data_IF_213340658886
#
_entry.id   IF_213340658886
#
_cell.length_a   1.000
_cell.length_b   1.000
_cell.length_c   1.000
_cell.angle_alpha   90.00
_cell.angle_beta   90.00
_cell.angle_gamma   90.00
#
_symmetry.space_group_name_H-M   'P 1'
#
loop_
_entity.id
_entity.type
_entity.pdbx_description
1 polymer ?
#
# COMPACT_ATOMS: atom_id res chain seq x y z
N UNK A 1 -17.51 6.38 2.53
CA UNK A 1 -16.44 5.00 3.66
C UNK A 1 -15.32 5.45 4.33
N UNK A 2 -15.26 4.57 5.39
CA UNK A 2 -13.46 4.94 5.96
C UNK A 2 -12.19 4.03 5.62
N UNK A 3 -11.37 5.01 5.45
CA UNK A 3 -10.30 4.13 5.24
C UNK A 3 -9.57 4.36 6.66
N UNK A 4 -8.82 3.85 7.51
CA UNK A 4 -8.29 3.61 8.21
C UNK A 4 -6.55 3.27 7.90
N UNK A 5 -5.68 3.88 8.44
CA UNK A 5 -4.33 3.25 8.42
C UNK A 5 -3.76 3.00 9.81
N UNK A 6 -3.32 1.93 9.98
CA UNK A 6 -2.49 1.77 11.45
C UNK A 6 -0.84 1.34 11.18
N UNK A 7 -0.42 2.64 11.79
CA UNK A 7 1.14 1.84 11.84
C UNK A 7 1.48 0.65 13.26
N UNK A 8 1.28 -0.62 12.48
CA UNK A 8 2.04 -1.28 13.18
C UNK A 8 3.51 -2.00 13.21
N UNK A 9 4.48 -0.83 12.46
CA UNK A 9 5.78 -1.71 12.20
C UNK A 9 6.48 -1.98 13.49
N UNK A 10 6.11 -1.44 14.46
CA UNK A 10 7.12 -1.10 15.71
C UNK A 10 8.08 -0.21 15.71
N UNK A 11 7.86 0.88 14.83
CA UNK A 11 8.95 1.96 14.47
C UNK A 11 7.93 2.86 14.33
N UNK A 12 7.99 4.45 14.35
CA UNK A 12 7.67 5.28 13.01
C UNK A 12 8.05 4.99 12.13
N UNK A 13 6.63 5.60 10.74
CA UNK A 13 7.02 5.58 9.27
C UNK A 13 6.73 6.77 9.32
N UNK A 14 7.51 7.34 7.63
CA UNK A 14 6.78 8.44 7.10
C UNK A 14 6.12 7.87 5.92
N UNK A 15 4.77 8.72 5.86
CA UNK A 15 3.81 8.43 5.09
C UNK A 15 3.86 9.72 4.05
N UNK A 16 3.28 9.30 2.80
CA UNK A 16 2.89 10.78 1.23
C UNK A 16 1.84 10.23 0.75
N UNK A 17 0.86 11.21 0.70
CA UNK A 17 -0.27 10.75 -0.06
C UNK A 17 -0.16 11.66 -0.90
N UNK A 18 -0.98 10.81 -2.07
CA UNK A 18 -1.29 11.16 -3.37
C UNK A 18 -2.54 10.64 -3.70
N UNK A 19 -3.20 12.35 -4.56
CA UNK A 19 -4.42 12.29 -4.73
C UNK A 19 -4.59 11.96 -6.36
N UNK A 20 -5.10 11.05 -7.10
CA UNK A 20 -5.49 10.85 -8.20
C UNK A 20 -5.75 12.47 -9.32
N UNK A 21 -5.23 12.63 -9.90
CA UNK A 21 -5.87 13.84 -10.93
C UNK A 21 -7.47 14.00 -11.27
N UNK A 22 -8.08 14.78 -11.05
CA UNK A 22 -9.76 14.66 -11.37
C UNK A 22 -10.46 13.17 -10.46
N UNK A 23 -10.05 13.10 -9.85
CA UNK A 23 -10.90 12.65 -8.57
C UNK A 23 -11.70 13.56 -7.92
N UNK A 24 -12.58 13.23 -6.99
CA UNK A 24 -13.52 14.40 -5.80
C UNK A 24 -12.25 14.46 -4.57
N UNK A 25 -12.07 15.70 -3.81
CA UNK A 25 -11.48 15.84 -3.08
C UNK A 25 -11.94 15.01 -1.71
N UNK A 26 -10.95 15.06 -0.54
CA UNK A 26 -11.51 14.29 0.36
C UNK A 26 -12.45 15.64 1.65
N UNK A 27 -13.50 15.33 2.27
CA UNK A 27 -14.81 16.18 2.31
C UNK A 27 -13.80 16.83 4.15
N UNK A 28 -13.69 17.62 4.30
CA UNK A 28 -13.79 18.44 5.71
C UNK A 28 -14.20 18.69 6.63
N UNK A 29 -13.94 18.66 7.36
CA UNK A 29 -12.97 17.88 8.46
C UNK A 29 -13.61 15.93 8.50
N UNK A 30 -12.34 15.67 9.24
CA UNK A 30 -11.26 15.45 9.12
C UNK A 30 -10.47 15.82 7.69
N UNK A 31 -9.28 17.16 7.27
CA UNK A 31 -8.90 17.34 6.02
C UNK A 31 -8.62 16.05 6.04
N UNK A 32 -8.23 16.06 4.31
CA UNK A 32 -6.84 15.03 3.79
C UNK A 32 -5.62 14.78 4.81
N UNK A 33 -5.10 13.50 4.43
CA UNK A 33 -4.15 13.31 5.16
C UNK A 33 -3.09 14.48 4.64
N UNK A 34 -2.51 14.68 5.80
CA UNK A 34 -1.19 15.33 5.37
C UNK A 34 -0.11 14.62 5.80
N UNK A 35 1.00 14.60 4.60
CA UNK A 35 2.17 13.74 4.59
C UNK A 35 2.87 13.61 6.43
N UNK A 36 3.64 12.47 6.70
CA UNK A 36 4.68 13.30 7.47
C UNK A 36 4.79 11.83 8.60
N UNK A 37 5.12 11.32 9.60
CA UNK A 37 5.44 10.68 10.81
C UNK A 37 3.77 10.30 11.56
N UNK A 38 4.43 8.82 11.29
CA UNK A 38 3.25 8.16 12.23
C UNK A 38 4.04 7.49 12.95
N UNK A 39 3.93 7.88 14.50
CA UNK A 39 4.50 6.90 15.48
C UNK A 39 4.19 5.22 15.70
N UNK A 40 4.68 4.60 16.37
CA UNK A 40 4.12 3.23 16.48
C UNK A 40 2.97 2.92 16.83
N UNK A 41 2.43 1.84 16.26
CA UNK A 41 0.39 2.20 17.63
C UNK A 41 -0.60 3.09 16.88
N UNK A 42 0.14 4.32 16.57
CA UNK A 42 -0.79 5.13 16.08
C UNK A 42 -1.58 5.18 14.82
N UNK A 43 -2.88 5.38 14.60
CA UNK A 43 -3.50 5.15 13.73
C UNK A 43 -4.01 6.46 12.73
N UNK A 44 -4.31 6.65 11.66
CA UNK A 44 -5.08 7.69 10.88
C UNK A 44 -6.85 7.16 10.59
N UNK A 45 -7.49 7.97 10.50
CA UNK A 45 -8.80 7.29 10.06
C UNK A 45 -9.41 9.20 8.92
N UNK A 46 -9.84 8.81 7.48
CA UNK A 46 -10.62 9.80 6.94
C UNK A 46 -11.62 9.02 6.03
N UNK A 47 -12.51 10.15 5.94
CA UNK A 47 -13.80 9.83 5.08
C UNK A 47 -13.27 9.99 3.78
N UNK A 48 -13.78 8.90 3.00
CA UNK A 48 -13.49 9.05 1.42
C UNK A 48 -14.88 8.55 0.72
N UNK A 49 -14.73 9.74 -0.31
CA UNK A 49 -16.33 9.80 -1.17
C UNK A 49 -16.01 8.63 -2.32
N UNK A 50 -17.46 8.76 -2.86
CA UNK A 50 -17.35 7.96 -4.16
C UNK A 50 -16.85 8.44 -5.22
N UNK A 51 -16.02 7.80 -6.26
CA UNK A 51 -15.08 8.25 -7.27
C UNK A 51 -13.99 8.93 -6.75
N UNK A 52 -13.22 8.78 -5.38
CA UNK A 52 -12.36 8.93 -5.06
C UNK A 52 -11.08 7.96 -5.31
N UNK A 53 -9.60 8.20 -5.87
CA UNK A 53 -8.46 7.45 -5.94
C UNK A 53 -7.56 8.27 -5.80
N UNK A 54 -6.11 7.67 -4.73
CA UNK A 54 -5.09 7.70 -4.89
C UNK A 54 -4.20 6.64 -4.46
N UNK A 55 -2.95 7.03 -3.68
CA UNK A 55 -1.80 6.41 -3.25
C UNK A 55 -1.42 6.88 -1.71
N UNK A 56 -0.97 5.82 -1.15
CA UNK A 56 -0.03 6.33 -0.11
C UNK A 56 0.80 5.49 -0.34
N UNK A 57 2.09 6.02 -0.23
CA UNK A 57 3.83 5.80 0.27
C UNK A 57 4.05 5.31 1.50
N UNK A 58 5.08 4.57 2.03
CA UNK A 58 5.57 4.69 3.28
C UNK A 58 6.62 4.23 3.29
N UNK A 59 7.67 4.81 4.15
CA UNK A 59 8.93 4.66 4.39
C UNK A 59 9.41 4.65 5.20
N UNK A 60 10.42 4.08 6.10
CA UNK A 60 11.42 3.88 7.32
C UNK A 60 12.16 5.33 7.76
N UNK A 61 12.28 6.19 6.39
CA UNK A 61 12.83 7.20 6.81
C UNK A 61 12.34 8.45 5.98
N UNK A 62 13.46 9.29 4.72
CA UNK A 62 13.46 10.14 3.33
C UNK A 62 11.96 9.00 2.39
N UNK A 63 11.24 10.20 1.98
CA UNK A 63 10.40 9.32 0.64
C UNK A 63 10.89 9.64 -0.85
N UNK A 64 11.43 8.84 -1.80
CA UNK A 64 12.17 8.64 -2.39
C UNK A 64 11.20 9.02 -3.73
N UNK A 65 9.81 8.61 -3.40
CA UNK A 65 8.97 7.59 -4.93
C UNK A 65 9.26 6.51 -5.37
N UNK A 66 9.96 5.94 -4.19
CA UNK A 66 10.28 4.30 -4.49
C UNK A 66 10.00 3.28 -3.08
N UNK A 67 9.03 3.32 -2.60
CA UNK A 67 8.30 2.83 -1.20
C UNK A 67 7.07 2.12 -1.76
N UNK A 68 7.22 1.02 -0.88
CA UNK A 68 5.71 0.66 -0.63
C UNK A 68 4.42 1.34 -0.63
N UNK A 69 4.02 0.95 -1.59
CA UNK A 69 2.80 1.99 -1.72
C UNK A 69 1.07 1.31 -1.36
N UNK A 70 0.31 1.80 -1.26
CA UNK A 70 -1.05 1.73 -0.84
C UNK A 70 -1.62 2.04 -2.31
N UNK A 71 -2.76 1.52 -2.89
CA UNK A 71 -2.96 2.16 -4.32
C UNK A 71 -4.63 1.63 -3.93
N UNK A 72 -5.28 2.82 -4.07
CA UNK A 72 -7.00 2.92 -3.56
C UNK A 72 -7.86 3.35 -4.83
N UNK A 73 -9.14 2.76 -4.80
CA UNK A 73 -10.05 3.92 -5.67
C UNK A 73 -11.39 2.97 -5.58
N UNK A 74 -12.11 4.02 -5.52
CA UNK A 74 -14.21 4.12 -4.49
C UNK A 74 -14.84 4.61 -6.18
N UNK A 75 -15.08 3.74 -6.51
CA UNK A 75 -15.49 3.86 -7.54
C UNK A 75 -17.60 3.03 -8.31
N UNK A 76 -17.75 3.43 -9.10
CA UNK A 76 -18.93 2.98 -9.09
C UNK A 76 -18.85 1.91 -10.96
N UNK A 77 -18.65 0.10 -10.49
CA UNK A 77 -18.98 -0.49 -11.47
C UNK A 77 -19.59 -0.85 -12.00
N UNK A 78 -20.64 -1.57 -12.84
CA UNK A 78 -21.49 -2.00 -13.60
C UNK A 78 -23.04 -1.91 -12.50
N UNK A 79 -22.97 -0.32 -12.21
CA UNK A 79 -24.20 0.01 -11.33
C UNK A 79 -23.92 -0.24 -9.71
N UNK A 80 -22.65 -0.69 -9.24
CA UNK A 80 -22.33 -1.65 -8.19
C UNK A 80 -21.05 -0.49 -7.77
N UNK A 81 -21.64 0.15 -6.73
CA UNK A 81 -20.14 0.62 -5.53
C UNK A 81 -19.14 -0.39 -5.23
N UNK A 82 -18.04 -0.55 -5.94
CA UNK A 82 -17.01 -1.06 -5.75
C UNK A 82 -15.51 -0.52 -5.14
N UNK A 83 -14.65 -0.90 -4.17
CA UNK A 83 -13.57 -0.47 -3.85
C UNK A 83 -12.45 -1.27 -4.38
N UNK A 84 -11.49 -0.76 -5.52
CA UNK A 84 -10.27 -1.52 -5.89
C UNK A 84 -9.36 -1.07 -4.91
N UNK A 85 -8.19 -1.95 -4.44
CA UNK A 85 -7.49 -1.85 -3.12
C UNK A 85 -6.70 -3.04 -3.58
N UNK A 86 -5.02 -2.14 -3.83
CA UNK A 86 -3.90 -3.25 -3.76
C UNK A 86 -2.36 -2.77 -3.20
N UNK A 87 -1.79 -3.64 -2.48
CA UNK A 87 -0.63 -3.31 -1.94
C UNK A 87 0.21 -3.15 -3.11
N UNK A 88 1.01 -2.79 -3.46
CA UNK A 88 2.13 -2.55 -4.43
C UNK A 88 3.62 -2.33 -4.09
N UNK A 89 4.43 -3.64 -4.53
CA UNK A 89 6.28 -3.38 -4.30
C UNK A 89 6.26 -2.88 -5.89
N UNK A 90 5.71 -2.67 -6.69
CA UNK A 90 5.99 -2.74 -7.92
C UNK A 90 7.44 -1.86 -8.14
N UNK A 91 7.54 -0.19 -7.40
CA UNK A 91 8.94 0.04 -7.31
C UNK A 91 9.44 -0.32 -6.33
N UNK A 92 9.22 -0.42 -5.40
CA UNK A 92 9.82 -0.88 -4.20
C UNK A 92 9.27 -1.88 -3.00
N UNK A 93 10.05 -2.39 -2.11
CA UNK A 93 9.73 -2.71 -0.77
C UNK A 93 10.20 -1.93 0.63
N UNK A 94 8.96 -1.09 1.18
CA UNK A 94 9.95 -0.51 2.45
C UNK A 94 9.22 -1.27 3.77
N UNK A 95 8.50 -1.73 3.55
CA UNK A 95 7.43 -2.56 4.90
C UNK A 95 6.12 -3.55 4.14
N UNK A 96 5.82 -4.41 4.71
CA UNK A 96 4.86 -4.91 4.62
C UNK A 96 3.76 -4.10 5.33
N UNK A 97 2.65 -4.81 3.95
CA UNK A 97 1.62 -4.15 4.40
C UNK A 97 -0.18 -5.03 3.74
N UNK A 98 -1.06 -4.84 4.90
CA UNK A 98 -2.15 -5.55 4.73
C UNK A 98 -3.11 -5.04 4.75
N UNK A 99 -4.47 -4.89 3.84
CA UNK A 99 -5.26 -4.48 4.42
C UNK A 99 -6.54 -5.18 4.86
N UNK A 100 -6.95 -5.10 5.47
CA UNK A 100 -8.69 -5.81 6.19
C UNK A 100 -9.92 -4.88 5.50
N UNK A 101 -10.57 -5.51 4.77
CA UNK A 101 -12.47 -5.26 4.61
C UNK A 101 -13.06 -5.37 5.93
N UNK A 102 -14.07 -4.80 6.39
CA UNK A 102 -15.32 -4.75 7.40
C UNK A 102 -15.52 -6.31 7.72
N UNK A 103 -15.60 -6.96 6.29
CA UNK A 103 -16.20 -8.64 6.24
C UNK A 103 -15.35 -9.59 6.40
N UNK A 104 -14.05 -9.02 6.53
CA UNK A 104 -12.58 -9.71 7.05
C UNK A 104 -12.04 -10.48 5.47
N UNK A 105 -12.46 -9.49 4.30
CA UNK A 105 -11.61 -9.94 3.40
C UNK A 105 -10.55 -9.31 3.43
N UNK A 106 -9.00 -9.58 3.27
CA UNK A 106 -7.79 -9.65 3.54
C UNK A 106 -7.12 -9.90 2.28
N UNK A 107 -6.55 -8.45 1.87
CA UNK A 107 -5.73 -8.36 0.88
C UNK A 107 -3.89 -7.94 1.14
N UNK A 108 -3.46 -7.94 0.21
CA UNK A 108 -1.80 -7.56 0.88
C UNK A 108 -0.83 -8.56 1.36
N UNK A 109 0.60 -8.33 1.62
CA UNK A 109 1.44 -9.08 1.87
C UNK A 109 1.88 -8.72 3.07
N UNK A 110 1.61 -9.83 4.06
CA UNK A 110 2.22 -9.86 5.96
C UNK A 110 3.95 -10.27 6.00
N UNK A 111 4.42 -10.85 4.59
CA UNK A 111 5.85 -11.24 4.91
C UNK A 111 6.84 -10.58 5.04
N UNK A 112 7.46 -10.20 5.68
CA UNK A 112 8.73 -9.53 6.06
C UNK A 112 9.30 -9.50 5.56
N UNK A 113 10.18 -9.06 3.90
CA UNK A 113 10.58 -9.83 2.94
C UNK A 113 12.14 -9.72 3.38
N UNK A 114 12.80 -8.31 4.06
CA UNK A 114 13.93 -8.47 4.55
C UNK A 114 14.62 -9.89 5.63
N UNK A 115 13.42 -10.51 6.22
CA UNK A 115 13.67 -11.01 7.35
C UNK A 115 14.09 -12.20 6.63
N UNK A 116 13.19 -12.58 5.39
CA UNK A 116 13.35 -13.97 4.22
C UNK A 116 14.08 -13.94 3.17
N UNK A 117 14.52 -13.01 2.74
CA UNK A 117 15.54 -12.41 1.61
C UNK A 117 16.27 -11.30 1.45
N UNK A 118 17.09 -11.28 0.92
CA UNK A 118 18.54 -10.34 0.97
C UNK A 118 17.64 -9.58 -0.23
N UNK A 119 18.12 -8.13 -0.30
CA UNK A 119 17.91 -7.38 -1.43
C UNK A 119 19.35 -7.07 -2.39
N UNK A 120 19.10 -8.19 -3.17
CA UNK A 120 20.74 -7.98 -4.18
C UNK A 120 20.15 -7.73 -6.03
N UNK A 121 21.17 -7.50 -6.66
CA UNK A 121 21.01 -7.65 -8.07
C UNK A 121 19.74 -8.58 -8.63
N UNK A 122 19.40 -8.01 -9.47
CA UNK A 122 19.59 -6.85 -9.98
C UNK A 122 18.54 -5.36 -9.11
N UNK A 123 18.13 -6.34 -7.67
CA UNK A 123 17.56 -5.16 -7.24
C UNK A 123 18.51 -4.67 -5.96
N UNK A 124 17.97 -2.99 -5.58
CA UNK A 124 19.06 -2.70 -4.80
C UNK A 124 18.33 -2.08 -3.20
N UNK A 125 19.02 -1.88 -2.33
CA UNK A 125 18.73 -1.02 -1.15
C UNK A 125 19.21 0.37 -1.77
N UNK A 126 18.04 1.28 -1.51
CA UNK A 126 18.29 2.87 -1.93
C UNK A 126 18.72 3.46 -0.24
N UNK A 127 18.73 4.69 -0.32
CA UNK A 127 18.89 5.51 0.40
C UNK A 127 18.08 5.54 1.25
N UNK A 128 17.36 5.33 1.76
CA UNK A 128 15.86 5.16 2.65
C UNK A 128 15.48 3.61 2.93
N UNK A 129 16.29 2.80 2.77
CA UNK A 129 16.79 1.30 3.09
C UNK A 129 15.58 0.62 2.69
N UNK A 130 14.91 0.75 1.18
CA UNK A 130 13.73 -0.06 0.84
C UNK A 130 14.38 -1.06 -0.10
N UNK A 131 13.95 -1.73 -0.45
CA UNK A 131 14.71 -2.57 -1.62
C UNK A 131 13.74 -2.32 -3.24
N UNK A 132 14.57 -1.32 -4.02
CA UNK A 132 14.09 -1.44 -5.16
C UNK A 132 14.18 -2.29 -6.23
N UNK A 133 12.94 -2.40 -6.77
CA UNK A 133 12.50 -3.27 -7.62
C UNK A 133 13.16 -2.93 -9.02
N UNK A 134 14.04 -3.14 -9.81
CA UNK A 134 15.50 -2.67 -10.56
C UNK A 134 14.25 -2.70 -12.35
N UNK A 135 13.43 -4.36 -12.33
CA UNK A 135 12.58 -4.66 -13.13
C UNK A 135 10.96 -5.09 -13.26
N UNK A 136 10.46 -4.23 -12.54
CA UNK A 136 8.89 -4.91 -12.37
C UNK A 136 8.16 -4.46 -13.78
N UNK A 137 8.86 -4.37 -14.79
CA UNK A 137 8.07 -4.25 -16.12
C UNK A 137 8.49 -5.45 -16.89
N UNK A 138 9.32 -6.62 -17.06
CA UNK A 138 10.28 -7.40 -17.16
C UNK A 138 9.23 -8.47 -16.64
N UNK A 139 9.18 -8.61 -15.84
CA UNK A 139 8.45 -10.25 -14.98
C UNK A 139 9.75 -11.18 -15.33
N UNK A 140 9.57 -12.40 -14.17
CA UNK A 140 8.52 -12.57 -13.06
C UNK A 140 8.98 -12.12 -12.08
N UNK A 141 8.52 -11.93 -10.45
CA UNK A 141 8.98 -11.23 -9.60
C UNK A 141 10.14 -11.65 -9.42
N UNK A 142 11.35 -10.27 -8.79
CA UNK A 142 12.57 -11.30 -8.26
C UNK A 142 12.47 -12.13 -7.27
N UNK A 143 13.58 -12.39 -6.72
CA UNK A 143 14.06 -13.15 -5.89
C UNK A 143 13.60 -12.91 -4.32
N UNK A 144 13.33 -11.20 -4.01
CA UNK A 144 13.37 -10.55 -3.10
C UNK A 144 11.86 -10.49 -2.96
N UNK A 145 11.33 -9.97 -4.24
CA UNK A 145 9.64 -9.99 -4.21
C UNK A 145 8.45 -11.46 -4.11
N UNK A 146 9.46 -12.03 -4.40
CA UNK A 146 8.99 -14.26 -4.76
C UNK A 146 7.88 -14.57 -4.06
N UNK A 147 8.29 -14.07 -2.53
CA UNK A 147 6.82 -14.72 -1.57
C UNK A 147 5.29 -13.72 -1.61
N UNK A 148 5.91 -12.55 -2.13
CA UNK A 148 4.42 -12.07 -2.19
C UNK A 148 3.74 -11.26 -3.23
N UNK A 149 4.52 -12.43 -4.64
CA UNK A 149 3.67 -12.77 -5.45
C UNK A 149 2.46 -13.23 -5.39
N UNK A 150 1.38 -12.68 -6.30
CA UNK A 150 0.01 -12.66 -6.34
C UNK A 150 -0.63 -12.11 -5.35
N UNK A 151 -0.24 -11.45 -3.78
CA UNK A 151 -0.60 -10.54 -2.74
C UNK A 151 -0.51 -9.73 -2.84
N UNK A 152 0.70 -8.93 -3.31
CA UNK A 152 1.15 -8.07 -3.56
C UNK A 152 1.38 -7.46 -5.15
N UNK A 153 1.53 -6.42 -5.84
CA UNK A 153 1.90 -5.80 -7.14
C UNK A 153 3.42 -5.96 -7.16
N UNK A 154 4.14 -6.89 -7.80
CA UNK A 154 5.87 -7.17 -7.66
C UNK A 154 6.04 -7.54 -9.31
N UNK A 155 5.05 -7.32 -10.32
CA UNK A 155 5.43 -6.73 -11.56
C UNK A 155 4.10 -6.82 -12.58
N UNK A 156 3.99 -6.07 -13.59
CA UNK A 156 3.30 -5.58 -14.46
C UNK A 156 1.92 -6.32 -14.54
N UNK A 157 2.31 -7.50 -14.71
CA UNK A 157 1.10 -8.71 -15.53
C UNK A 157 0.78 -9.86 -13.58
N UNK A 158 0.65 -8.88 -12.73
CA UNK A 158 0.64 -9.49 -11.51
C UNK A 158 -0.94 -8.93 -11.18
N UNK A 159 -1.62 -9.56 -12.00
CA UNK A 159 -3.59 -8.84 -11.62
C UNK A 159 -4.08 -9.34 -10.48
N UNK A 160 -3.43 -10.99 -10.00
CA UNK A 160 -4.22 -10.99 -8.98
C UNK A 160 -4.14 -10.57 -7.58
N UNK A 161 -2.88 -9.51 -7.60
CA UNK A 161 -2.99 -9.06 -6.93
C UNK A 161 -3.85 -7.93 -5.74
N UNK A 162 -4.72 -7.37 -6.91
CA UNK A 162 -5.38 -6.48 -6.89
C UNK A 162 -7.14 -7.12 -6.16
N UNK A 163 -7.59 -6.05 -4.85
CA UNK A 163 -8.56 -6.96 -4.56
C UNK A 163 -10.03 -6.21 -5.32
N UNK A 164 -10.37 -6.53 -6.38
CA UNK A 164 -11.76 -5.22 -7.31
C UNK A 164 -12.77 -6.29 -7.05
N UNK A 165 -13.28 -5.22 -6.05
CA UNK A 165 -14.75 -5.44 -5.63
C UNK A 165 -15.33 -6.52 -4.46
N UNK A 166 -14.47 -7.37 -4.14
CA UNK A 166 -14.42 -8.03 -2.59
C UNK A 166 -14.99 -7.04 -1.28
N UNK A 167 -14.72 -5.93 -1.56
CA UNK A 167 -14.94 -5.17 -0.38
C UNK A 167 -16.00 -4.38 -0.69
N UNK A 168 -17.19 -4.62 -0.56
CA UNK A 168 -18.42 -3.96 -0.44
C UNK A 168 -19.11 -2.86 0.78
N UNK A 169 -17.59 -3.10 1.33
CA UNK A 169 -18.60 -2.47 2.85
C UNK A 169 -17.88 -1.48 3.88
N UNK A 170 -18.12 -0.30 3.54
CA UNK A 170 -18.01 0.43 4.98
C UNK A 170 -16.99 1.09 5.04
N UNK A 171 -15.92 0.50 6.09
CA UNK A 171 -14.78 0.53 6.15
C UNK A 171 -13.32 -0.30 6.13
N UNK A 172 -12.84 -0.09 5.92
CA UNK A 172 -11.33 -0.69 5.55
C UNK A 172 -10.20 -0.21 6.79
N UNK A 173 -9.29 -1.45 6.48
CA UNK A 173 -7.55 -1.01 7.65
C UNK A 173 -6.86 -1.56 6.97
N UNK A 174 -5.81 -0.69 6.70
CA UNK A 174 -4.73 -0.64 6.69
C UNK A 174 -3.54 -0.99 7.38
N UNK A 175 -2.67 -2.03 7.87
CA UNK A 175 -1.85 -1.82 8.97
C UNK A 175 -0.43 -1.89 7.93
N UNK A 176 0.26 -0.93 8.28
CA UNK A 176 1.64 -0.79 8.13
C UNK A 176 2.62 -1.99 8.78
N UNK A 177 2.97 -2.88 8.67
CA UNK A 177 3.60 -4.31 9.58
C UNK A 177 5.26 -4.18 9.38
N UNK A 178 6.18 -4.44 10.48
CA UNK A 178 7.33 -5.05 10.37
C UNK A 178 7.97 -5.40 9.02
N UNK A 179 9.23 -4.72 8.53
CA UNK A 179 9.59 -5.58 7.52
C UNK A 179 10.54 -6.12 7.68
N UNK A 180 11.09 -6.54 8.66
CA UNK A 180 12.20 -7.46 9.13
C UNK A 180 13.59 -7.14 9.34
N UNK A 181 13.56 -6.08 9.11
CA UNK A 181 14.76 -5.25 9.83
C UNK A 181 14.78 -4.38 10.97
#
# INVERSE_FOLDING_TARGET
MTLTIANKAGRPVTTHHYHNAHTPTLPSPPAAPTPGVMADGQSMHYVVPLGYGGTMMVSAGEMLGQESQLEYTFETQDGINKVALDISYFKAYSFSMVCTCSDGVKTGCDIPLFAKHQCVSPDYVNAAGACVNAAPDAGPASPFFADCKDKAYVYTFNDLATNNGNCLTGDFTYEILPNGK
#
